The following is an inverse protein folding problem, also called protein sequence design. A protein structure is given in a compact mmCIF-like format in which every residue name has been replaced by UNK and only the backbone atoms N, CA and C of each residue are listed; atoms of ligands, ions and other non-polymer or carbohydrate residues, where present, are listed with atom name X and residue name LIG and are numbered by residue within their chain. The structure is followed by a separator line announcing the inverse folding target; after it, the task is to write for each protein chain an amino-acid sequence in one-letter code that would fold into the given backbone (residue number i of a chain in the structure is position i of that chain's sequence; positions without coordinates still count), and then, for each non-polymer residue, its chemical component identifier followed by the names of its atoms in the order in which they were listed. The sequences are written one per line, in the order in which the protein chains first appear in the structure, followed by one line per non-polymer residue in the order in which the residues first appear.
data_IF_449753477573
#
_entry.id   IF_449753477573
#
_cell.length_a   1.000
_cell.length_b   1.000
_cell.length_c   1.000
_cell.angle_alpha   90.00
_cell.angle_beta   90.00
_cell.angle_gamma   90.00
#
_symmetry.space_group_name_H-M   'P 1'
#
loop_
_entity.id
_entity.type
_entity.pdbx_description
1 polymer ?
#
# COMPACT_ATOMS: atom_id res chain seq x y z
N UNK A 1 -3.30 -0.41 -21.40
CA UNK A 1 -3.57 0.07 -20.06
C UNK A 1 -4.87 -0.01 -20.14
N UNK A 2 -5.86 -0.22 -19.25
CA UNK A 2 -7.13 0.09 -19.13
C UNK A 2 -7.47 1.55 -18.27
N UNK A 3 -8.32 2.19 -18.59
CA UNK A 3 -8.08 3.91 -17.96
C UNK A 3 -8.49 3.59 -16.56
N UNK A 4 -8.89 2.74 -16.40
CA UNK A 4 -8.80 2.58 -14.69
C UNK A 4 -7.45 2.39 -13.79
N UNK A 5 -6.41 1.40 -14.82
CA UNK A 5 -5.28 1.31 -14.57
C UNK A 5 -3.93 2.59 -14.26
N UNK A 6 -4.54 3.04 -15.69
CA UNK A 6 -3.51 4.58 -15.36
C UNK A 6 -4.12 5.28 -14.72
N UNK A 7 -5.36 5.97 -13.65
CA UNK A 7 -5.64 6.16 -13.21
C UNK A 7 -5.11 5.77 -11.61
N UNK A 8 -5.30 4.30 -11.24
CA UNK A 8 -4.52 3.80 -10.41
C UNK A 8 -3.37 4.43 -10.07
N UNK A 9 -2.79 4.09 -11.37
CA UNK A 9 -0.82 4.20 -10.97
C UNK A 9 -0.60 5.85 -11.33
N UNK A 10 -1.45 6.73 -11.19
CA UNK A 10 -0.99 7.85 -11.34
C UNK A 10 -1.66 8.34 -9.81
N UNK A 11 -2.62 7.95 -9.51
CA UNK A 11 -2.80 8.33 -8.02
C UNK A 11 -1.97 8.18 -7.32
N UNK A 12 -1.37 6.52 -7.06
CA UNK A 12 -0.24 6.01 -6.41
C UNK A 12 1.07 6.98 -6.29
N UNK A 13 1.33 7.11 -7.63
CA UNK A 13 2.49 8.05 -7.57
C UNK A 13 1.90 9.05 -6.85
N UNK A 14 1.29 10.10 -6.90
CA UNK A 14 0.84 11.17 -6.63
C UNK A 14 1.23 10.96 -4.90
N UNK A 15 -0.11 10.17 -4.56
CA UNK A 15 0.42 10.04 -2.81
C UNK A 15 1.60 9.67 -2.60
N UNK A 16 1.87 8.55 -3.14
CA UNK A 16 3.29 8.33 -2.63
C UNK A 16 4.17 9.77 -2.69
N UNK A 17 4.48 10.18 -3.74
CA UNK A 17 5.22 11.52 -4.10
C UNK A 17 4.87 12.48 -2.64
N UNK A 18 3.59 12.87 -2.66
CA UNK A 18 3.33 13.66 -1.12
C UNK A 18 3.41 12.94 0.44
N UNK A 19 3.02 11.52 0.42
CA UNK A 19 3.63 11.51 1.41
C UNK A 19 4.69 11.14 1.80
N UNK A 20 5.71 11.17 0.88
CA UNK A 20 7.25 10.60 1.07
C UNK A 20 7.81 12.38 1.59
N UNK A 21 7.41 13.31 1.08
CA UNK A 21 7.99 14.55 0.93
C UNK A 21 7.59 15.33 2.26
N UNK A 22 6.02 14.84 2.52
CA UNK A 22 5.25 15.79 3.47
C UNK A 22 4.49 15.00 4.58
N UNK A 23 4.39 13.79 4.53
CA UNK A 23 4.00 12.68 5.66
C UNK A 23 4.99 12.72 7.12
N UNK A 24 4.82 12.03 7.93
CA UNK A 24 5.53 11.68 8.99
C UNK A 24 6.51 10.34 8.77
N UNK A 25 7.01 9.62 9.79
CA UNK A 25 7.87 8.70 9.57
C UNK A 25 6.92 7.11 9.39
N UNK A 26 5.47 7.24 9.84
CA UNK A 26 4.42 5.88 10.05
C UNK A 26 3.91 5.67 8.16
N UNK A 27 3.77 7.54 7.52
CA UNK A 27 3.36 7.67 6.00
C UNK A 27 4.36 7.15 5.37
N UNK A 28 5.89 7.43 5.81
CA UNK A 28 6.72 7.17 4.97
C UNK A 28 7.02 5.32 4.79
N UNK A 29 7.21 4.86 5.79
CA UNK A 29 6.61 3.31 6.31
C UNK A 29 6.09 2.97 5.56
N UNK A 30 4.74 3.38 5.78
CA UNK A 30 4.06 2.87 4.55
C UNK A 30 4.23 2.90 2.92
N UNK A 31 4.40 4.38 2.53
CA UNK A 31 5.13 4.26 0.71
C UNK A 31 6.21 3.49 0.85
N UNK A 32 7.12 2.85 1.90
CA UNK A 32 7.90 1.89 1.30
C UNK A 32 7.67 0.39 1.51
N UNK A 33 6.42 0.03 2.31
CA UNK A 33 5.76 -1.45 1.98
C UNK A 33 5.03 -1.05 1.12
N UNK A 34 4.74 -0.67 0.41
CA UNK A 34 3.67 -0.32 -0.91
C UNK A 34 4.66 -0.41 -2.25
N UNK A 35 5.32 0.88 -2.28
CA UNK A 35 6.60 -0.02 -3.56
C UNK A 35 7.05 -0.66 -3.51
N UNK A 36 7.76 -1.57 -2.35
CA UNK A 36 8.07 -3.03 -2.30
C UNK A 36 7.28 -4.10 -2.61
N UNK A 37 6.15 -3.73 -2.44
CA UNK A 37 4.79 -4.55 -2.90
C UNK A 37 5.22 -4.65 -4.24
N UNK A 38 4.87 -3.61 -4.65
CA UNK A 38 5.20 -3.13 -6.28
C UNK A 38 5.94 -3.81 -6.46
N UNK A 39 7.20 -3.63 -6.56
CA UNK A 39 8.30 -4.66 -6.78
C UNK A 39 8.42 -5.81 -6.90
N UNK A 40 8.10 -6.27 -5.39
CA UNK A 40 7.65 -7.91 -5.17
C UNK A 40 6.96 -8.58 -6.54
N UNK A 41 5.62 -7.56 -6.60
CA UNK A 41 4.81 -8.06 -7.73
C UNK A 41 4.94 -8.56 -9.30
N UNK A 42 5.84 -7.18 -9.34
CA UNK A 42 6.29 -7.35 -10.94
C UNK A 42 7.86 -8.81 -10.86
N UNK A 43 8.20 -9.09 -9.92
CA UNK A 43 9.19 -10.17 -10.11
C UNK A 43 8.63 -12.00 -10.31
N UNK A 44 7.83 -11.74 -8.79
CA UNK A 44 6.42 -13.15 -8.83
C UNK A 44 5.37 -13.00 -10.05
N UNK A 45 4.95 -11.97 -10.47
CA UNK A 45 3.96 -12.22 -11.61
C UNK A 45 3.45 -13.40 -12.49
N UNK A 46 5.13 -13.89 -12.78
CA UNK A 46 4.68 -15.22 -13.85
C UNK A 46 4.13 -16.40 -13.15
N UNK A 47 4.67 -16.48 -11.56
CA UNK A 47 4.09 -17.88 -11.05
C UNK A 47 2.71 -17.64 -11.14
N UNK A 48 2.67 -18.62 -11.48
CA UNK A 48 0.74 -19.27 -11.27
C UNK A 48 0.78 -20.89 -11.49
N UNK A 49 -0.43 -21.09 -10.80
CA UNK A 49 -0.89 -22.45 -10.51
C UNK A 49 -2.53 -22.64 -10.92
N UNK A 50 -2.94 -23.47 -11.62
CA UNK A 50 -3.99 -23.71 -12.43
C UNK A 50 -4.75 -22.37 -12.79
N UNK A 51 -4.10 -21.37 -13.29
CA UNK A 51 -4.63 -19.92 -13.46
C UNK A 51 -4.93 -19.35 -11.93
N UNK A 52 -4.40 -19.71 -10.84
CA UNK A 52 -4.61 -18.86 -9.90
C UNK A 52 -3.19 -18.21 -10.11
N UNK A 53 -3.64 -16.77 -9.19
CA UNK A 53 -1.39 -16.01 -9.78
C UNK A 53 -1.67 -16.06 -7.74
N UNK A 54 -0.55 -17.39 -7.83
CA UNK A 54 0.24 -17.47 -6.57
C UNK A 54 1.56 -16.34 -6.52
N UNK A 55 1.88 -16.08 -6.97
CA UNK A 55 2.77 -14.98 -6.97
C UNK A 55 2.45 -13.83 -6.01
N UNK A 56 1.25 -12.92 -7.05
CA UNK A 56 0.41 -11.85 -6.89
C UNK A 56 -0.58 -12.11 -5.30
N UNK A 57 -0.78 -13.20 -4.95
CA UNK A 57 -1.40 -13.66 -3.36
C UNK A 57 -0.12 -13.85 -2.30
N UNK A 58 1.01 -14.12 -2.84
CA UNK A 58 2.37 -13.95 -1.76
C UNK A 58 2.72 -12.54 -1.29
N UNK A 59 2.37 -12.02 -2.41
CA UNK A 59 3.29 -10.87 -2.25
C UNK A 59 1.51 -9.55 -1.53
N UNK A 60 0.94 -9.90 -1.72
CA UNK A 60 -0.29 -9.75 -0.65
C UNK A 60 -0.80 -10.02 0.39
N UNK A 61 -0.19 -11.08 0.75
CA UNK A 61 -0.44 -11.78 2.19
C UNK A 61 0.90 -10.98 2.87
N UNK A 62 1.76 -11.00 2.22
CA UNK A 62 3.00 -10.23 3.36
C UNK A 62 2.92 -8.88 3.17
N UNK A 63 2.50 -8.04 2.49
CA UNK A 63 1.87 -6.73 2.07
C UNK A 63 0.91 -6.69 3.21
N UNK A 64 -0.33 -7.36 3.63
CA UNK A 64 -1.01 -7.67 4.63
C UNK A 64 -0.71 -7.89 6.21
N UNK A 65 0.40 -8.66 5.90
CA UNK A 65 0.96 -8.73 7.17
C UNK A 65 2.28 -7.82 7.73
N UNK A 66 2.70 -6.65 6.54
CA UNK A 66 3.36 -5.78 7.24
C UNK A 66 2.46 -4.78 7.35
N UNK A 67 1.57 -4.04 7.00
CA UNK A 67 0.52 -3.08 7.24
C UNK A 67 -0.26 -3.68 9.06
N UNK A 68 -0.58 -4.86 9.12
CA UNK A 68 -1.42 -5.64 10.55
C UNK A 68 0.17 -5.12 11.88
N UNK A 69 1.45 -5.54 10.92
CA UNK A 69 2.48 -5.08 11.88
C UNK A 69 2.49 -3.51 12.44
N UNK A 70 2.69 -2.70 11.04
CA UNK A 70 2.02 -1.26 11.10
C UNK A 70 1.32 -0.63 11.98
N UNK A 71 0.13 -1.30 11.98
CA UNK A 71 -0.81 -1.09 12.75
C UNK A 71 -0.76 -1.37 14.11
N UNK A 72 -0.18 -2.27 14.46
CA UNK A 72 -0.02 -2.79 15.78
C UNK A 72 1.17 -1.85 16.50
N UNK A 73 1.92 -0.93 15.86
CA UNK A 73 3.03 -0.34 16.07
C UNK A 73 2.85 0.98 16.25
N UNK A 74 1.70 1.59 15.31
CA UNK A 74 1.66 2.93 15.05
C UNK A 74 0.25 3.62 15.17
N UNK A 75 0.10 4.17 16.21
CA UNK A 75 -1.36 4.65 16.96
C UNK A 75 -1.74 5.77 15.72
N UNK A 76 -2.00 5.12 14.83
CA UNK A 76 -2.62 6.05 13.25
C UNK A 76 -3.57 5.19 12.54
N UNK A 77 -5.43 5.57 12.70
CA UNK A 77 -6.69 4.43 12.44
C UNK A 77 -6.38 4.41 10.74
N UNK A 78 -5.55 5.14 10.03
CA UNK A 78 -5.24 5.10 8.69
C UNK A 78 -4.98 3.53 8.60
N UNK A 79 -3.60 3.18 9.56
CA UNK A 79 -2.96 1.91 9.14
C UNK A 79 -3.63 0.82 9.39
N UNK A 80 -4.54 0.95 10.46
CA UNK A 80 -6.10 0.06 11.12
C UNK A 80 -6.84 -0.37 9.76
N UNK A 81 -7.11 0.65 9.16
CA UNK A 81 -8.04 0.97 8.22
C UNK A 81 -7.57 0.16 6.55
N UNK A 82 -6.03 0.41 6.38
CA UNK A 82 -5.20 -0.30 5.39
C UNK A 82 -5.02 -1.41 5.64
N UNK A 83 -4.78 -2.05 6.53
CA UNK A 83 -4.92 -3.75 7.44
C UNK A 83 -5.93 -4.62 7.17
N UNK A 84 -7.21 -3.53 7.05
CA UNK A 84 -8.36 -4.06 7.05
C UNK A 84 -8.68 -4.60 5.63
N UNK A 85 -8.55 -3.37 4.58
CA UNK A 85 -8.70 -3.60 3.66
C UNK A 85 -7.34 -4.25 2.87
N UNK A 86 -6.45 -4.74 3.11
CA UNK A 86 -5.32 -5.93 2.82
C UNK A 86 -5.80 -7.07 3.39
N UNK A 87 -6.52 -7.73 4.03
CA UNK A 87 -7.43 -8.50 4.84
C UNK A 87 -8.81 -8.97 3.92
N UNK A 88 -9.02 -8.23 3.63
CA UNK A 88 -10.20 -8.06 2.21
C UNK A 88 -9.47 -8.80 0.91
N UNK A 89 -8.28 -8.24 0.41
CA UNK A 89 -7.84 -8.88 -1.04
C UNK A 89 -7.39 -9.96 -0.54
N UNK A 90 -7.01 -10.19 1.00
CA UNK A 90 -6.85 -11.83 0.70
C UNK A 90 -8.14 -12.83 0.63
N UNK A 91 -9.04 -12.06 1.28
CA UNK A 91 -10.32 -12.61 1.25
C UNK A 91 -10.91 -13.59 -0.51
N UNK A 92 -10.53 -12.30 -0.99
CA UNK A 92 -10.87 -11.92 -2.26
C UNK A 92 -9.78 -13.61 -2.98
N UNK A 93 -8.31 -13.98 -2.45
CA UNK A 93 -7.53 -14.94 -3.18
C UNK A 93 -8.07 -16.16 -2.45
N UNK A 94 -8.39 -15.82 -1.52
CA UNK A 94 -8.86 -17.32 -0.96
C UNK A 94 -10.51 -17.99 -1.49
N UNK A 95 -11.21 -16.76 -1.91
CA UNK A 95 -12.39 -17.04 -2.71
C UNK A 95 -11.61 -17.75 -4.45
N UNK A 96 -10.88 -17.28 -4.64
CA UNK A 96 -10.66 -17.49 -5.94
C UNK A 96 -9.82 -18.93 -6.11
N UNK A 97 -9.20 -18.71 -4.74
CA UNK A 97 -8.38 -20.62 -4.76
C UNK A 97 -9.28 -21.59 -4.39
N UNK A 98 -10.26 -21.15 -3.58
CA UNK A 98 -11.51 -22.62 -3.42
C UNK A 98 -12.52 -22.49 -4.55
N UNK A 99 -12.74 -21.99 -5.36
CA UNK A 99 -13.07 -22.09 -6.54
C UNK A 99 -12.44 -22.93 -7.86
N UNK A 100 -12.17 -24.15 -7.97
CA UNK A 100 -11.51 -24.58 -8.99
C UNK A 100 -12.95 -24.65 -10.45
N UNK A 101 -12.51 -23.93 -11.20
CA UNK A 101 -13.21 -24.35 -12.99
C UNK A 101 -13.65 -22.80 -13.66
N UNK A 102 -12.99 -21.34 -12.65
CA UNK A 102 -13.83 -20.71 -13.39
C UNK A 102 -13.53 -19.90 -14.72
N UNK A 103 -14.54 -19.60 -14.96
CA UNK A 103 -14.73 -19.21 -16.58
C UNK A 103 -13.53 -17.77 -16.26
N UNK A 104 -13.21 -17.61 -17.67
CA UNK A 104 -11.91 -16.62 -17.75
C UNK A 104 -13.00 -15.31 -17.10
N UNK A 105 -14.24 -15.15 -17.60
CA UNK A 105 -14.35 -14.04 -17.49
C UNK A 105 -14.54 -13.66 -15.42
N UNK A 106 -14.88 -14.14 -14.40
CA UNK A 106 -14.77 -14.43 -13.39
C UNK A 106 -13.51 -14.16 -12.76
N UNK A 107 -12.25 -14.64 -13.87
CA UNK A 107 -11.10 -14.51 -13.54
C UNK A 107 -10.78 -13.03 -13.40
N UNK A 108 -11.11 -12.03 -14.64
CA UNK A 108 -11.30 -10.68 -15.20
C UNK A 108 -11.82 -9.72 -13.74
N UNK A 109 -12.74 -10.30 -13.50
CA UNK A 109 -13.91 -9.65 -12.31
C UNK A 109 -13.02 -9.44 -11.16
N UNK A 110 -12.14 -10.97 -10.76
CA UNK A 110 -11.32 -10.67 -9.43
C UNK A 110 -10.09 -9.75 -9.61
N UNK A 111 -9.79 -9.79 -10.57
CA UNK A 111 -8.51 -9.19 -10.96
C UNK A 111 -8.92 -7.76 -10.44
N UNK A 112 -10.23 -7.26 -11.43
CA UNK A 112 -10.76 -5.56 -11.11
C UNK A 112 -11.22 -5.15 -9.86
N UNK A 113 -11.74 -6.11 -9.05
CA UNK A 113 -12.21 -6.04 -7.74
C UNK A 113 -10.88 -5.63 -7.33
N UNK A 114 -9.86 -6.60 -7.07
CA UNK A 114 -8.63 -6.72 -6.33
C UNK A 114 -8.18 -5.05 -6.41
N UNK A 115 -8.14 -4.52 -8.23
CA UNK A 115 -7.80 -3.19 -8.00
C UNK A 115 -8.16 -1.87 -7.34
N UNK A 116 -9.68 -1.98 -7.20
CA UNK A 116 -10.50 -1.39 -6.34
C UNK A 116 -10.04 -1.16 -4.90
N UNK A 117 -9.93 -2.61 -4.31
CA UNK A 117 -9.14 -2.55 -2.83
C UNK A 117 -7.65 -1.57 -3.25
N UNK A 118 -7.11 -2.21 -4.16
CA UNK A 118 -5.89 -1.29 -4.38
C UNK A 118 -5.82 0.81 -4.06
N UNK A 119 -7.00 1.01 -4.67
CA UNK A 119 -7.35 2.40 -4.66
C UNK A 119 -7.89 2.51 -3.03
N UNK A 120 -8.73 1.99 -2.54
CA UNK A 120 -8.80 2.17 -1.18
C UNK A 120 -7.35 2.13 -0.08
N UNK A 121 -6.80 1.40 -0.25
CA UNK A 121 -4.91 0.97 0.65
C UNK A 121 -4.26 2.40 0.10
N UNK A 122 -4.33 2.83 -1.44
CA UNK A 122 -3.87 4.38 -1.52
C UNK A 122 -4.35 5.63 -0.84
N UNK A 123 -5.82 5.45 -0.78
CA UNK A 123 -6.71 6.22 -0.12
C UNK A 123 -6.63 6.53 1.42
N UNK A 124 -6.40 5.34 2.01
CA UNK A 124 -5.65 5.11 2.97
C UNK A 124 -4.71 5.78 3.61
N UNK A 125 -3.75 6.08 2.95
CA UNK A 125 -2.46 6.56 3.11
C UNK A 125 -2.42 7.88 2.87
N UNK A 126 -3.30 9.05 1.77
CA UNK A 126 -3.46 9.93 1.99
C UNK A 126 -4.03 10.36 2.84
N UNK A 127 -5.38 9.72 3.51
CA UNK A 127 -6.62 10.47 4.57
C UNK A 127 -5.33 10.28 5.89
N UNK A 128 -4.29 9.33 5.86
CA UNK A 128 -3.25 9.42 7.16
C UNK A 128 -2.22 10.77 7.04
N UNK A 129 -1.98 11.39 5.80
CA UNK A 129 -1.19 12.17 5.07
C UNK A 129 -2.24 13.77 6.00
N UNK A 130 -3.30 13.41 5.23
CA UNK A 130 -4.21 14.81 5.12
C UNK A 130 -4.72 15.24 6.83
N UNK A 131 -4.63 13.88 8.06
CA UNK A 131 -5.35 14.33 9.00
C UNK A 131 -4.36 14.68 9.40
N UNK A 132 -2.74 14.57 9.36
CA UNK A 132 -1.35 15.06 10.19
C UNK A 132 -1.57 16.41 9.92
N UNK A 133 -1.94 16.25 8.58
CA UNK A 133 -2.28 18.34 8.26
C UNK A 133 -2.68 19.30 8.75
N UNK A 134 -4.18 18.54 8.96
CA UNK A 134 -4.88 18.80 10.06
C UNK A 134 -4.96 19.53 11.09
N UNK A 135 -4.31 17.90 11.96
CA UNK A 135 -4.07 18.38 13.28
C UNK A 135 -2.67 19.48 13.50
N UNK A 136 -2.42 19.77 12.33
CA UNK A 136 -0.85 20.78 12.36
C UNK A 136 0.03 20.12 12.43
N UNK A 137 0.44 18.90 12.28
CA UNK A 137 1.88 18.22 13.06
C UNK A 137 2.94 18.41 11.69
N UNK A 138 4.04 18.49 12.16
CA UNK A 138 5.01 18.53 11.46
C UNK A 138 5.39 17.36 10.68
N UNK A 139 6.13 17.64 9.17
CA UNK A 139 6.67 16.59 8.44
C UNK A 139 8.17 16.22 9.11
N UNK A 140 8.33 14.86 9.11
CA UNK A 140 9.79 13.91 9.27
C UNK A 140 10.91 15.37 8.28
N UNK A 141 10.48 15.39 7.74
CA UNK A 141 11.32 16.03 6.67
C UNK A 141 12.07 17.44 7.00
N UNK A 142 11.26 17.87 7.93
CA UNK A 142 11.54 19.16 8.73
C UNK A 142 12.27 18.58 9.61
N UNK A 143 12.24 18.46 10.43
CA UNK A 143 13.25 17.16 11.64
C UNK A 143 14.18 17.34 11.21
N UNK A 144 14.31 16.37 10.03
CA UNK A 144 16.23 15.89 9.31
C UNK A 144 16.47 17.32 9.11
N UNK A 145 16.26 18.39 9.14
CA UNK A 145 17.09 19.82 8.54
C UNK A 145 17.81 20.26 9.80
N UNK A 146 17.43 19.60 11.35
CA UNK A 146 18.34 20.91 12.11
C UNK A 146 19.21 20.07 12.82
N UNK A 147 20.22 18.81 12.52
CA UNK A 147 21.25 18.61 12.81
C UNK A 147 22.47 19.51 12.33
N UNK A 148 22.58 20.96 12.15
CA UNK A 148 23.82 21.43 12.19
C UNK A 148 24.52 21.15 13.62
N UNK A 149 25.93 20.46 13.16
CA UNK A 149 26.40 20.43 14.23
C UNK A 149 26.68 22.00 14.53
N UNK A 150 26.44 22.57 15.85
CA UNK A 150 27.40 23.72 16.69
C UNK A 150 28.76 23.60 16.30
N UNK A 151 29.51 24.52 15.80
CA UNK A 151 31.01 24.75 15.86
C UNK A 151 31.56 25.26 17.12
N UNK A 152 32.09 24.62 17.65
CA UNK A 152 32.86 24.88 18.96
C UNK A 152 33.28 26.21 18.34
N UNK A 153 33.16 27.34 19.19
CA UNK A 153 33.26 28.58 19.27
C UNK A 153 34.82 28.63 19.87
N UNK A 154 36.11 29.23 18.78
CA UNK A 154 37.41 29.14 18.81
C UNK A 154 37.65 30.77 18.92
#
# INVERSE_FOLDING_TARGET
MAPFQIFYLLLSLLVFAVAWMRGGHTERAGVAIFVLAFVASLMVQPLTVNQFRLGEALVDLALCGALVWLALRRDRWWTLAAAAFAGLTMIAHALMFMTPHLEQAHVRMDVASRWGIGVLLILCLAAGVLERWMAGERPASNEARWRRPERPAT
#
